data_IF_265550955679
#
_entry.id   IF_265550955679
#
_cell.length_a   1.000
_cell.length_b   1.000
_cell.length_c   1.000
_cell.angle_alpha   90.00
_cell.angle_beta   90.00
_cell.angle_gamma   90.00
#
_symmetry.space_group_name_H-M   'P 1'
#
loop_
_entity.id
_entity.type
_entity.pdbx_description
1 polymer ?
#
# COMPACT_ATOMS: atom_id res chain seq x y z
N UNK A 1 9.00 18.60 14.12
CA UNK A 1 10.02 17.36 13.61
C UNK A 1 9.52 15.82 14.36
N UNK A 2 8.09 15.82 14.49
CA UNK A 2 7.26 15.00 14.56
C UNK A 2 6.59 13.80 13.77
N UNK A 3 6.88 14.28 12.67
CA UNK A 3 6.30 13.61 11.26
C UNK A 3 7.17 12.72 10.84
N UNK A 4 8.45 12.91 10.64
CA UNK A 4 9.47 12.21 10.49
C UNK A 4 9.71 11.24 11.25
N UNK A 5 9.48 11.12 12.84
CA UNK A 5 9.41 9.55 13.37
C UNK A 5 8.08 8.50 13.34
N UNK A 6 6.72 9.34 13.24
CA UNK A 6 5.55 8.63 12.65
C UNK A 6 6.07 8.26 11.44
N UNK A 7 6.62 8.59 10.64
CA UNK A 7 7.06 7.81 9.18
C UNK A 7 8.17 5.99 9.25
N UNK A 8 9.25 6.70 10.24
CA UNK A 8 9.95 5.61 10.40
C UNK A 8 9.37 4.18 11.54
N UNK A 9 8.35 4.75 11.76
CA UNK A 9 7.73 3.63 13.13
C UNK A 9 6.43 2.85 11.91
N UNK A 10 5.34 3.70 11.06
CA UNK A 10 5.22 3.35 9.93
C UNK A 10 5.74 1.88 8.52
N UNK A 11 6.85 2.91 8.80
CA UNK A 11 8.04 1.86 7.71
C UNK A 11 8.04 0.48 8.48
N UNK A 12 8.44 0.32 9.78
CA UNK A 12 9.06 -0.38 10.56
C UNK A 12 7.97 -1.50 11.04
N UNK A 13 6.74 -0.76 10.84
CA UNK A 13 5.31 -1.88 11.27
C UNK A 13 5.15 -2.27 9.99
N UNK A 14 5.58 -2.03 8.70
CA UNK A 14 4.59 -2.42 7.79
C UNK A 14 6.16 -3.18 7.09
N UNK A 15 7.12 -3.05 7.20
CA UNK A 15 8.67 -4.15 7.16
C UNK A 15 8.02 -5.66 8.09
N UNK A 16 7.91 -5.20 9.72
CA UNK A 16 7.43 -6.64 10.36
C UNK A 16 6.60 -7.08 9.73
N UNK A 17 5.74 -6.89 9.01
CA UNK A 17 4.19 -7.65 8.46
C UNK A 17 4.72 -8.06 7.26
N UNK A 18 5.74 -7.34 5.97
CA UNK A 18 6.33 -8.08 5.04
C UNK A 18 7.04 -9.08 5.07
N UNK A 19 7.51 -8.84 6.17
CA UNK A 19 8.68 -10.35 6.58
C UNK A 19 7.96 -11.52 6.37
N UNK A 20 6.60 -11.81 6.60
CA UNK A 20 6.02 -12.94 6.28
C UNK A 20 5.26 -13.29 5.00
N UNK A 21 5.55 -12.09 4.26
CA UNK A 21 5.43 -12.40 2.71
C UNK A 21 6.08 -11.61 2.10
N UNK A 22 6.35 -12.99 0.97
CA UNK A 22 7.03 -13.52 0.13
C UNK A 22 6.99 -11.75 -1.24
N UNK A 23 7.79 -10.60 -0.56
CA UNK A 23 7.68 -9.74 -1.48
C UNK A 23 8.98 -9.04 -1.59
N UNK A 24 9.30 -7.77 -2.62
CA UNK A 24 10.15 -7.20 -3.12
C UNK A 24 10.50 -6.16 -2.26
N UNK A 25 11.22 -5.73 -2.16
CA UNK A 25 11.50 -4.03 -1.04
C UNK A 25 12.52 -3.11 -1.94
N UNK A 26 11.89 -1.98 -2.79
CA UNK A 26 12.54 -0.89 -3.14
C UNK A 26 11.93 -0.11 -2.86
N UNK A 27 12.86 1.41 -2.31
CA UNK A 27 12.73 2.62 -2.26
C UNK A 27 12.26 3.08 -3.67
N UNK A 28 10.92 3.98 -3.51
CA UNK A 28 10.56 4.91 -4.90
C UNK A 28 10.15 6.45 -4.38
N UNK A 29 10.45 6.73 -4.47
CA UNK A 29 10.04 8.51 -4.45
C UNK A 29 10.86 8.95 -3.29
N UNK A 30 12.17 8.37 -2.54
CA UNK A 30 12.47 8.20 -1.03
C UNK A 30 11.96 7.75 -0.19
N UNK A 31 10.68 6.70 -0.24
CA UNK A 31 10.35 5.73 0.81
C UNK A 31 10.15 4.46 0.28
N UNK A 32 9.65 4.01 1.44
CA UNK A 32 9.81 2.58 0.80
C UNK A 32 8.51 1.69 -0.10
N UNK A 33 8.80 0.99 -0.89
CA UNK A 33 7.85 0.31 -1.38
C UNK A 33 7.63 -1.03 -1.05
N UNK A 34 7.16 -1.81 -1.55
CA UNK A 34 6.68 -3.36 -1.67
C UNK A 34 5.99 -3.88 -3.16
N UNK A 35 6.70 -5.15 -3.61
CA UNK A 35 6.29 -5.25 -4.89
C UNK A 35 6.05 -6.73 -4.60
N UNK A 36 5.10 -7.72 -4.97
CA UNK A 36 5.15 -9.10 -5.46
C UNK A 36 5.09 -8.76 -6.99
N UNK A 37 6.26 -10.41 -7.46
CA UNK A 37 6.06 -10.49 -8.86
C UNK A 37 6.13 -9.32 -9.88
N UNK A 38 7.41 -8.62 -9.21
CA UNK A 38 7.50 -7.21 -10.09
C UNK A 38 6.09 -5.77 -9.90
N UNK A 39 5.51 -6.83 -8.89
CA UNK A 39 3.98 -5.61 -8.94
C UNK A 39 4.20 -4.69 -8.12
N UNK A 40 3.94 -3.78 -7.97
CA UNK A 40 3.49 -2.99 -6.29
C UNK A 40 2.51 -3.30 -6.21
N UNK A 41 2.27 -2.99 -4.65
CA UNK A 41 1.14 -3.59 -4.14
C UNK A 41 1.17 -2.63 -2.62
N UNK A 42 1.89 -1.99 -1.98
CA UNK A 42 1.84 -1.31 -1.25
C UNK A 42 3.23 -0.48 -1.11
N UNK A 43 3.43 0.68 -0.14
CA UNK A 43 4.42 1.67 0.41
C UNK A 43 4.03 2.35 0.95
N UNK A 44 4.70 2.96 2.20
CA UNK A 44 5.02 4.39 2.52
C UNK A 44 4.87 5.62 1.64
N UNK A 45 3.91 6.68 1.47
CA UNK A 45 3.99 8.07 1.33
C UNK A 45 3.72 9.36 2.05
N UNK A 46 4.66 9.79 2.57
CA UNK A 46 4.50 10.87 3.49
C UNK A 46 4.01 10.37 4.98
N UNK A 47 2.87 10.40 5.17
CA UNK A 47 2.64 9.84 6.53
C UNK A 47 1.56 9.16 6.29
N UNK A 48 1.19 8.76 5.28
CA UNK A 48 0.36 7.47 4.51
C UNK A 48 0.65 6.28 4.16
N UNK A 49 -0.15 5.33 4.19
CA UNK A 49 -0.02 4.10 3.21
C UNK A 49 -0.56 3.52 2.68
N UNK A 50 -0.08 3.42 1.17
CA UNK A 50 -0.83 2.99 0.09
C UNK A 50 -1.25 1.18 -0.18
N UNK A 51 -2.12 0.90 -0.53
CA UNK A 51 -2.41 -0.43 -0.80
C UNK A 51 -3.02 -0.15 -2.86
N UNK A 52 -2.99 -1.29 -2.97
CA UNK A 52 -2.72 -1.75 -4.47
C UNK A 52 -4.05 -3.08 -4.10
N UNK A 53 -5.15 -2.45 -4.85
CA UNK A 53 -6.78 -3.51 -4.39
C UNK A 53 -7.36 -3.63 -5.59
N UNK A 54 -7.99 -4.60 -5.71
CA UNK A 54 -9.37 -4.89 -6.99
C UNK A 54 -9.96 -3.70 -7.08
N UNK A 55 -10.80 -3.51 -7.95
CA UNK A 55 -11.30 -2.55 -8.10
C UNK A 55 -12.34 -2.95 -7.30
N UNK A 56 -13.09 -3.73 -6.76
CA UNK A 56 -14.48 -4.65 -6.09
C UNK A 56 -14.04 -3.95 -4.44
N UNK A 57 -12.46 -4.30 -4.05
CA UNK A 57 -12.19 -4.19 -2.78
C UNK A 57 -11.40 -3.05 -2.73
N UNK A 58 -11.52 -1.87 -3.75
CA UNK A 58 -11.32 -0.50 -3.83
C UNK A 58 -12.88 0.44 -3.69
N UNK A 59 -13.53 0.06 -4.33
CA UNK A 59 -15.23 0.84 -4.07
C UNK A 59 -15.55 -0.18 -2.65
N UNK A 60 -15.22 -0.99 -1.71
CA UNK A 60 -15.64 -1.62 -0.54
C UNK A 60 -14.98 -0.68 0.42
N UNK A 61 -13.63 -0.67 0.58
CA UNK A 61 -13.23 0.47 1.39
C UNK A 61 -13.59 2.08 1.38
N UNK A 62 -13.45 2.53 -0.24
CA UNK A 62 -14.27 3.68 0.09
C UNK A 62 -15.73 3.63 0.25
N UNK A 63 -16.26 2.93 0.14
CA UNK A 63 -17.86 2.98 1.08
C UNK A 63 -17.47 3.07 2.81
N UNK A 64 -16.78 1.84 3.06
CA UNK A 64 -16.71 2.43 4.34
C UNK A 64 -15.61 3.18 5.03
N UNK A 65 -14.75 3.76 3.98
CA UNK A 65 -14.15 4.53 4.93
C UNK A 65 -14.01 5.98 3.83
N UNK A 66 -14.63 7.34 4.29
CA UNK A 66 -14.92 8.21 3.20
C UNK A 66 -13.52 8.86 3.22
N UNK A 67 -12.48 8.88 4.04
CA UNK A 67 -10.93 9.17 4.26
C UNK A 67 -10.01 8.51 3.49
N UNK A 68 -10.48 7.31 2.36
CA UNK A 68 -9.66 6.60 1.45
C UNK A 68 -9.81 7.37 -0.09
N UNK A 69 -9.07 7.70 0.21
CA UNK A 69 -8.93 8.26 -1.76
C UNK A 69 -7.76 7.83 -2.83
N UNK A 70 -8.41 7.98 -3.64
CA UNK A 70 -7.20 7.41 -4.75
C UNK A 70 -5.55 7.66 -4.51
N UNK A 71 -5.18 6.42 -4.81
CA UNK A 71 -3.27 7.42 -4.77
C UNK A 71 -2.40 8.04 -6.08
N UNK A 72 -2.55 9.30 -5.76
CA UNK A 72 -1.97 10.47 -6.73
C UNK A 72 -0.44 10.99 -5.95
N UNK A 73 0.35 10.36 -6.37
CA UNK A 73 2.20 10.33 -6.33
C UNK A 73 2.27 11.56 -7.11
N UNK A 74 1.56 12.06 -7.83
CA UNK A 74 2.26 13.70 -8.34
C UNK A 74 0.53 14.25 -9.00
N UNK A 75 0.50 15.70 -8.79
CA UNK A 75 -0.66 16.49 -9.05
C UNK A 75 -1.32 16.12 -9.87
N UNK A 76 -2.55 15.59 -10.05
CA UNK A 76 -3.36 15.34 -11.61
C UNK A 76 -2.76 14.15 -12.77
N UNK A 77 -2.20 13.25 -11.09
CA UNK A 77 -2.15 12.12 -12.19
C UNK A 77 -2.47 10.48 -10.75
N UNK A 78 -3.72 10.47 -10.35
CA UNK A 78 -4.10 9.10 -9.75
C UNK A 78 -3.62 7.91 -10.32
N UNK A 79 -3.36 7.18 -10.02
CA UNK A 79 -3.17 5.44 -9.90
C UNK A 79 -4.20 4.52 -10.07
N UNK A 80 -4.94 4.57 -10.81
CA UNK A 80 -5.97 3.51 -10.93
C UNK A 80 -5.56 1.84 -10.44
N UNK A 81 -6.03 1.52 -9.22
CA UNK A 81 -5.70 0.07 -8.57
C UNK A 81 -5.28 0.58 -7.21
N UNK A 82 -4.86 1.73 -6.79
CA UNK A 82 -3.98 1.79 -5.33
C UNK A 82 -4.98 3.18 -4.67
N UNK A 83 -5.16 2.81 -3.94
CA UNK A 83 -5.69 3.55 -2.81
C UNK A 83 -5.17 4.35 -1.34
N UNK A 84 -4.98 4.69 -0.53
CA UNK A 84 -4.27 5.60 0.63
C UNK A 84 -4.99 5.44 1.73
N UNK A 85 -4.38 4.58 2.36
CA UNK A 85 -4.94 4.26 3.79
C UNK A 85 -4.50 4.82 4.35
N UNK A 86 -5.35 6.03 5.37
CA UNK A 86 -5.60 6.82 6.04
C UNK A 86 -5.32 6.02 7.18
N UNK A 87 -4.61 7.25 8.33
CA UNK A 87 -4.26 6.47 9.75
C UNK A 87 -5.32 5.84 10.66
N UNK A 88 -6.85 6.29 10.73
CA UNK A 88 -7.79 5.76 11.11
C UNK A 88 -7.80 4.02 10.61
N UNK A 89 -7.57 3.62 9.39
CA UNK A 89 -7.35 2.43 9.05
C UNK A 89 -6.11 1.85 9.45
N UNK A 90 -5.30 2.38 9.05
CA UNK A 90 -3.88 1.51 9.57
C UNK A 90 -3.23 1.53 10.66
N UNK A 91 -4.02 2.31 11.71
CA UNK A 91 -3.86 2.44 13.22
C UNK A 91 -4.44 1.34 13.78
N UNK A 92 -5.72 0.67 13.23
CA UNK A 92 -6.45 -0.55 13.41
C UNK A 92 -5.77 -1.90 12.86
N UNK A 93 -5.07 -2.18 13.41
CA UNK A 93 -4.08 -3.76 12.99
C UNK A 93 -4.95 -4.73 12.76
N UNK A 94 -6.34 -4.95 12.66
CA UNK A 94 -6.53 -6.06 12.57
C UNK A 94 -7.36 -5.46 10.85
N UNK A 95 -8.06 -4.54 10.88
CA UNK A 95 -8.77 -3.70 9.64
C UNK A 95 -7.28 -3.52 8.03
N UNK A 96 -6.17 -3.36 8.76
CA UNK A 96 -4.74 -2.62 8.00
C UNK A 96 -4.65 -4.37 7.75
N UNK A 97 -4.53 -5.78 8.79
CA UNK A 97 -3.99 -6.85 8.02
C UNK A 97 -5.22 -7.37 7.39
N UNK A 98 -6.63 -7.09 7.38
CA UNK A 98 -7.25 -7.67 6.10
C UNK A 98 -7.54 -7.16 4.85
N UNK A 99 -7.08 -5.90 4.77
CA UNK A 99 -6.65 -5.22 3.67
C UNK A 99 -5.59 -5.53 2.33
N UNK A 100 -4.22 -5.33 3.88
CA UNK A 100 -3.45 -5.79 2.98
C UNK A 100 -3.16 -7.54 3.00
N UNK A 101 -3.81 -8.11 3.21
CA UNK A 101 -4.16 -9.78 2.91
C UNK A 101 -5.30 -9.33 1.55
N UNK A 102 -5.87 -9.19 1.39
CA UNK A 102 -6.10 -8.94 0.10
C UNK A 102 -5.63 -8.26 -1.11
N UNK A 103 -4.47 -7.52 -0.69
CA UNK A 103 -4.10 -5.87 -1.35
C UNK A 103 -2.66 -7.55 -1.90
N UNK A 104 -1.95 -8.37 -1.25
CA UNK A 104 -1.41 -9.47 -1.35
C UNK A 104 -2.09 -10.62 -2.44
N UNK A 105 -2.90 -10.99 -1.72
CA UNK A 105 -3.83 -12.02 -3.04
C UNK A 105 -3.75 -11.57 -3.98
N UNK A 106 -4.63 -10.30 -4.38
CA UNK A 106 -4.67 -9.39 -5.45
C UNK A 106 -3.87 -9.51 -6.67
N UNK A 107 -2.55 -9.14 -6.10
CA UNK A 107 -1.02 -8.60 -6.66
C UNK A 107 -0.63 -10.27 -6.44
N UNK A 108 -0.82 -11.19 -5.96
CA UNK A 108 0.07 -12.53 -6.78
C UNK A 108 -0.67 -12.90 -7.64
N UNK A 109 -2.11 -13.05 -7.51
CA UNK A 109 -3.19 -13.66 -8.63
C UNK A 109 -2.50 -13.03 -9.68
N UNK A 110 -2.35 -11.40 -9.98
CA UNK A 110 -1.62 -11.03 -11.05
C UNK A 110 -0.67 -11.56 -11.83
N UNK A 111 -0.22 -11.40 -13.09
CA UNK A 111 0.76 -11.84 -13.78
C UNK A 111 2.39 -11.11 -13.60
N UNK A 112 3.20 -12.19 -13.26
CA UNK A 112 4.56 -11.15 -12.75
C UNK A 112 4.94 -9.99 -14.41
N UNK A 113 4.98 -8.97 -14.10
CA UNK A 113 5.57 -8.01 -15.00
C UNK A 113 6.45 -8.80 -15.30
N UNK A 114 6.08 -8.84 -17.11
CA UNK A 114 7.53 -9.18 -17.78
C UNK A 114 8.38 -7.82 -17.65
N UNK A 115 9.95 -8.09 -17.09
CA UNK A 115 10.58 -7.21 -17.09
C UNK A 115 10.81 -7.11 -19.25
N UNK A 116 10.69 -6.24 -19.61
CA UNK A 116 10.81 -5.73 -21.29
C UNK A 116 12.22 -5.68 -21.12
N UNK A 117 12.95 -6.72 -21.81
CA UNK A 117 14.19 -7.01 -21.80
C UNK A 117 14.92 -5.45 -22.99
#
# INVERSE_FOLDING_TARGET
>A
MEWKKALAELVELLAQRMKKVDCQFREMFGYPAYFINGNMFTGVHAEDIFLRLSTSDIQKIMKTHSQVTPFEPMPGRAMSGYVVIPKTVHMNDKAFAEWLGRSIEYVSSLPPKQKKR
#
